data_IF_859128879168
#
_entry.id   IF_859128879168
#
_cell.length_a   1.000
_cell.length_b   1.000
_cell.length_c   1.000
_cell.angle_alpha   90.00
_cell.angle_beta   90.00
_cell.angle_gamma   90.00
#
_symmetry.space_group_name_H-M   'P 1'
#
loop_
_entity.id
_entity.type
_entity.pdbx_description
1 polymer ?
#
# COMPACT_ATOMS: atom_id res chain seq x y z
N UNK A 1 15.17 5.06 25.04
CA UNK A 1 13.91 4.74 24.17
C UNK A 1 13.06 5.90 23.86
N UNK A 2 12.77 7.09 23.40
CA UNK A 2 12.32 8.54 23.48
C UNK A 2 11.50 8.45 21.37
N UNK A 3 10.66 7.42 21.48
CA UNK A 3 9.91 7.31 20.36
C UNK A 3 9.01 8.66 20.67
N UNK A 4 9.17 9.70 20.04
CA UNK A 4 7.89 11.26 20.46
C UNK A 4 6.87 10.49 19.91
N UNK A 5 5.59 11.53 20.86
CA UNK A 5 3.91 10.67 20.61
C UNK A 5 3.69 10.56 19.36
N UNK A 6 4.35 11.31 18.32
CA UNK A 6 4.05 11.19 16.93
C UNK A 6 3.97 9.83 15.76
N UNK A 7 5.55 9.58 16.16
CA UNK A 7 6.19 8.66 15.70
C UNK A 7 4.95 7.12 15.58
N UNK A 8 5.18 7.07 17.07
CA UNK A 8 3.47 5.88 17.60
C UNK A 8 2.54 6.03 16.89
N UNK A 9 2.01 6.91 17.29
CA UNK A 9 0.74 7.22 15.90
C UNK A 9 0.88 7.01 14.68
N UNK A 10 2.39 7.28 13.86
CA UNK A 10 2.32 6.89 12.65
C UNK A 10 2.08 5.38 12.14
N UNK A 11 2.97 4.26 13.43
CA UNK A 11 3.11 2.94 13.22
C UNK A 11 1.65 2.52 13.25
N UNK A 12 0.82 3.29 14.51
CA UNK A 12 -0.27 3.00 14.60
C UNK A 12 -1.59 2.66 13.66
N UNK A 13 -1.13 4.10 12.86
CA UNK A 13 -1.84 4.42 11.78
C UNK A 13 -1.86 3.15 11.00
N UNK A 14 -0.62 3.40 10.07
CA UNK A 14 -0.21 2.68 9.01
C UNK A 14 -0.39 1.07 9.63
N UNK A 15 0.14 0.50 10.48
CA UNK A 15 -0.50 -0.67 10.79
C UNK A 15 -1.71 -1.24 10.99
N UNK A 16 -2.39 -0.04 11.62
CA UNK A 16 -4.06 -0.36 11.62
C UNK A 16 -4.40 -0.40 10.18
N UNK A 17 -4.08 0.10 9.23
CA UNK A 17 -4.48 0.30 7.50
C UNK A 17 -3.76 -0.87 7.36
N UNK A 18 -2.88 -1.45 7.36
CA UNK A 18 -2.79 -2.97 7.10
C UNK A 18 -3.67 -4.05 7.78
N UNK A 19 -3.84 -3.74 8.82
CA UNK A 19 -5.11 -4.98 9.16
C UNK A 19 -6.20 -4.66 8.40
N UNK A 20 -6.87 -3.34 8.03
CA UNK A 20 -7.55 -3.03 7.40
C UNK A 20 -7.81 -3.90 5.62
N UNK A 21 -6.60 -3.22 4.94
CA UNK A 21 -5.81 -4.41 3.94
C UNK A 21 -6.23 -5.46 4.08
N UNK A 22 -5.43 -6.61 5.14
CA UNK A 22 -5.84 -7.95 4.90
C UNK A 22 -7.28 -8.26 5.20
N UNK A 23 -8.55 -7.25 5.62
CA UNK A 23 -9.37 -7.81 5.00
C UNK A 23 -10.21 -7.92 3.54
N UNK A 24 -9.36 -7.46 2.44
CA UNK A 24 -9.66 -6.81 1.19
C UNK A 24 -10.15 -8.11 0.73
N UNK A 25 -9.78 -9.41 0.88
CA UNK A 25 -9.73 -10.44 0.54
C UNK A 25 -11.06 -11.47 0.82
N UNK A 26 -11.54 -11.33 2.00
CA UNK A 26 -12.93 -10.94 2.29
C UNK A 26 -13.87 -10.72 1.12
N UNK A 27 -13.74 -9.04 1.24
CA UNK A 27 -15.10 -8.63 0.32
C UNK A 27 -14.80 -9.04 -0.99
N UNK A 28 -13.29 -9.36 -1.78
CA UNK A 28 -13.31 -9.10 -2.77
C UNK A 28 -13.71 -11.18 -3.48
N UNK A 29 -13.70 -12.30 -2.50
CA UNK A 29 -14.66 -13.35 -2.47
C UNK A 29 -15.83 -13.34 -2.52
N UNK A 30 -16.75 -11.93 -2.39
CA UNK A 30 -18.22 -12.10 -2.22
C UNK A 30 -18.72 -11.28 -3.93
N UNK A 31 -17.96 -11.59 -4.29
CA UNK A 31 -17.95 -10.46 -5.72
C UNK A 31 -17.56 -11.57 -7.03
N UNK A 32 -18.07 -11.52 -8.12
CA UNK A 32 -17.72 -12.68 -9.46
C UNK A 32 -17.77 -11.64 -10.51
N UNK A 33 -17.63 -10.18 -10.28
CA UNK A 33 -17.26 -8.99 -10.97
C UNK A 33 -16.19 -8.89 -11.04
N UNK A 34 -15.78 -8.38 -12.91
CA UNK A 34 -13.96 -8.77 -13.10
C UNK A 34 -13.20 -7.90 -12.18
N UNK A 35 -11.74 -7.97 -11.90
CA UNK A 35 -11.54 -7.37 -10.86
C UNK A 35 -11.06 -5.78 -11.81
N UNK A 36 -11.18 -5.27 -12.88
CA UNK A 36 -10.89 -4.15 -13.09
C UNK A 36 -12.20 -2.85 -12.49
N UNK A 37 -13.65 -4.08 -13.29
CA UNK A 37 -14.90 -3.03 -12.41
C UNK A 37 -14.61 -2.82 -11.02
N UNK A 38 -14.41 -3.86 -10.42
CA UNK A 38 -14.37 -3.77 -8.79
C UNK A 38 -13.36 -2.96 -8.50
N UNK A 39 -12.30 -2.63 -9.11
CA UNK A 39 -11.25 -1.72 -8.56
C UNK A 39 -11.70 -0.14 -8.97
N UNK A 40 -12.20 0.03 -10.20
CA UNK A 40 -12.82 1.40 -10.28
C UNK A 40 -13.90 1.73 -10.12
N UNK A 41 -14.93 1.16 -9.69
CA UNK A 41 -16.00 1.13 -8.98
C UNK A 41 -15.77 1.72 -7.04
N UNK A 42 -14.47 0.92 -6.40
CA UNK A 42 -14.18 1.00 -5.45
C UNK A 42 -13.59 2.39 -5.10
N UNK A 43 -12.55 2.56 -6.15
CA UNK A 43 -11.81 3.63 -6.12
C UNK A 43 -12.52 5.10 -6.63
N UNK A 44 -13.95 4.86 -7.18
CA UNK A 44 -14.62 6.04 -7.40
C UNK A 44 -15.34 6.70 -6.22
N UNK A 45 -15.99 5.04 -5.89
CA UNK A 45 -16.89 5.62 -4.00
C UNK A 45 -15.83 6.03 -3.59
N UNK A 46 -14.69 5.36 -3.22
CA UNK A 46 -13.65 6.12 -1.58
C UNK A 46 -13.57 7.17 -1.87
N UNK A 47 -13.21 7.36 -3.32
CA UNK A 47 -12.75 9.53 -3.13
C UNK A 47 -13.63 9.89 -3.26
N UNK A 48 -14.84 9.54 -3.68
CA UNK A 48 -16.28 10.13 -3.39
C UNK A 48 -16.60 10.22 -1.89
N UNK A 49 -16.57 9.19 -1.31
CA UNK A 49 -16.89 9.34 0.09
C UNK A 49 -16.09 10.14 1.02
N UNK A 50 -14.71 9.75 0.80
CA UNK A 50 -13.59 10.78 1.44
C UNK A 50 -13.85 12.62 1.18
N UNK A 51 -13.60 12.59 0.22
CA UNK A 51 -14.49 14.05 -0.28
C UNK A 51 -15.58 14.49 0.37
N UNK A 52 -16.83 13.66 0.60
CA UNK A 52 -18.13 14.17 1.02
C UNK A 52 -17.99 14.19 2.41
N UNK A 53 -17.35 13.88 3.12
CA UNK A 53 -16.53 13.68 4.53
C UNK A 53 -15.45 15.05 5.11
N UNK A 54 -15.71 16.12 3.64
CA UNK A 54 -14.15 17.04 4.27
C UNK A 54 -13.03 17.24 3.83
N UNK A 55 -13.24 15.87 2.55
CA UNK A 55 -11.65 15.97 2.01
C UNK A 55 -11.63 16.99 0.93
N UNK A 56 -12.85 17.37 -0.01
CA UNK A 56 -13.00 18.11 -1.08
C UNK A 56 -12.11 19.72 -1.08
N UNK A 57 -12.61 20.14 0.27
CA UNK A 57 -12.09 21.45 0.51
C UNK A 57 -10.43 21.62 0.47
N UNK A 58 -10.12 20.39 1.34
CA UNK A 58 -8.61 20.11 1.62
C UNK A 58 -8.11 20.19 -0.14
N UNK A 59 -8.61 18.61 -0.66
CA UNK A 59 -8.22 18.64 -2.00
C UNK A 59 -7.98 19.70 -2.73
N UNK A 60 -9.10 20.66 -3.27
CA UNK A 60 -9.32 21.60 -3.92
C UNK A 60 -7.73 22.66 -3.48
N UNK A 61 -7.65 23.00 -2.36
CA UNK A 61 -6.49 24.08 -1.92
C UNK A 61 -5.43 23.15 -1.95
N UNK A 62 -5.06 21.91 -1.39
CA UNK A 62 -3.89 21.50 -1.28
C UNK A 62 -3.12 21.13 -2.98
N UNK A 63 -4.78 20.75 -3.88
CA UNK A 63 -3.95 20.03 -4.97
C UNK A 63 -3.23 21.48 -5.84
N UNK A 64 -3.56 22.68 -5.92
CA UNK A 64 -3.41 23.60 -6.69
C UNK A 64 -1.95 24.50 -6.02
N UNK A 65 -1.48 23.89 -5.35
CA UNK A 65 -0.07 24.46 -5.10
C UNK A 65 1.14 23.80 -5.71
N UNK A 66 1.53 25.06 -5.93
CA UNK A 66 3.20 24.79 -6.88
C UNK A 66 3.73 23.25 -7.16
N UNK A 67 3.81 22.47 -7.95
CA UNK A 67 4.51 21.16 -7.92
C UNK A 67 3.54 20.32 -7.52
N UNK A 68 2.88 20.37 -6.46
CA UNK A 68 1.99 19.16 -5.87
C UNK A 68 1.01 18.88 -6.90
N UNK A 69 0.22 19.33 -7.70
CA UNK A 69 -0.69 18.75 -8.85
C UNK A 69 0.38 17.74 -9.89
N UNK A 70 1.65 17.84 -10.70
CA UNK A 70 2.23 16.61 -10.77
C UNK A 70 2.68 15.50 -10.46
N UNK A 71 2.90 16.02 -8.83
CA UNK A 71 3.21 14.89 -7.77
C UNK A 71 1.94 13.83 -7.89
N UNK A 72 1.10 14.54 -7.34
CA UNK A 72 -0.54 13.56 -7.66
C UNK A 72 -0.76 12.90 -8.77
N UNK A 73 -0.54 13.35 -9.64
CA UNK A 73 -1.04 12.90 -11.06
C UNK A 73 -0.09 11.60 -11.34
N UNK A 74 1.62 11.53 -10.92
CA UNK A 74 2.25 10.90 -11.13
C UNK A 74 2.35 9.87 -9.98
N UNK A 75 1.84 9.74 -8.49
CA UNK A 75 0.89 9.08 -7.80
C UNK A 75 -0.06 8.37 -8.58
N UNK A 76 -0.78 8.84 -9.31
CA UNK A 76 -2.37 8.25 -9.31
C UNK A 76 -2.00 7.06 -10.99
N UNK A 77 -0.95 7.79 -11.83
CA UNK A 77 -0.51 6.76 -12.77
C UNK A 77 0.62 5.95 -12.65
N UNK A 78 1.36 5.85 -11.49
CA UNK A 78 2.53 4.81 -10.93
C UNK A 78 1.16 3.73 -10.63
N UNK A 79 0.03 4.19 -9.31
CA UNK A 79 -0.72 3.07 -9.07
C UNK A 79 -1.51 2.89 -10.17
N UNK A 80 -1.89 3.09 -11.63
CA UNK A 80 -2.28 2.68 -12.66
C UNK A 80 -1.67 1.68 -13.29
N UNK A 81 -0.51 1.88 -13.03
CA UNK A 81 0.54 1.45 -14.04
C UNK A 81 1.00 -0.30 -13.04
N UNK A 82 1.22 -0.22 -11.41
CA UNK A 82 1.22 -1.06 -10.61
C UNK A 82 0.04 -1.71 -10.82
N UNK A 83 -1.19 -1.43 -10.26
CA UNK A 83 -2.14 -2.17 -11.00
C UNK A 83 -2.67 -3.26 -11.76
N UNK A 84 -2.44 -2.84 -12.85
CA UNK A 84 -2.49 -3.09 -14.64
C UNK A 84 -1.34 -4.25 -14.84
N UNK A 85 -0.06 -3.85 -13.88
CA UNK A 85 1.27 -5.12 -14.19
C UNK A 85 0.60 -6.53 -13.64
N UNK A 86 0.23 -5.94 -12.01
CA UNK A 86 -0.08 -7.09 -11.17
C UNK A 86 -1.35 -7.53 -11.98
N UNK A 87 -2.02 -7.31 -12.48
CA UNK A 87 -3.43 -8.24 -13.18
C UNK A 87 -2.63 -8.67 -14.57
N UNK A 88 -1.57 -8.15 -15.45
CA UNK A 88 -0.69 -9.08 -16.02
C UNK A 88 0.30 -10.30 -15.69
N UNK A 89 0.60 -9.70 -14.52
CA UNK A 89 1.07 -10.73 -13.94
C UNK A 89 0.36 -12.32 -13.77
N UNK A 90 -0.50 -11.72 -13.30
CA UNK A 90 -1.76 -12.67 -12.42
C UNK A 90 -2.21 -14.14 -13.67
N UNK A 91 -2.33 -13.10 -15.09
CA UNK A 91 -2.64 -13.65 -16.43
C UNK A 91 -1.71 -15.09 -16.89
N UNK A 92 -0.50 -14.65 -16.45
CA UNK A 92 0.57 -15.35 -16.69
C UNK A 92 1.60 -16.09 -16.02
N UNK A 93 1.37 -15.76 -14.96
CA UNK A 93 2.00 -16.36 -13.62
C UNK A 93 0.76 -17.24 -12.50
N UNK A 94 1.52 -18.01 -11.45
CA UNK A 94 0.33 -18.29 -10.71
C UNK A 94 0.25 -17.22 -9.79
N UNK A 95 -0.51 -17.46 -8.74
CA UNK A 95 -0.63 -16.05 -7.73
C UNK A 95 -0.11 -15.97 -7.14
N UNK A 96 0.18 -17.19 -6.41
CA UNK A 96 1.68 -16.84 -5.30
C UNK A 96 2.74 -16.00 -5.80
N UNK A 97 3.28 -16.58 -6.82
CA UNK A 97 4.50 -16.00 -7.69
C UNK A 97 4.44 -14.43 -8.21
N UNK A 98 3.37 -14.42 -8.63
CA UNK A 98 2.44 -12.62 -8.90
C UNK A 98 2.78 -11.85 -8.08
N UNK A 99 1.61 -12.27 -6.62
CA UNK A 99 1.97 -11.54 -5.29
C UNK A 99 3.49 -11.97 -4.85
N UNK A 100 4.19 -12.48 -4.80
CA UNK A 100 5.58 -12.29 -4.53
C UNK A 100 6.39 -11.77 -5.14
N UNK A 101 6.20 -11.28 -6.45
CA UNK A 101 6.90 -9.97 -7.36
C UNK A 101 6.63 -8.55 -6.44
N UNK A 102 5.60 -9.00 -6.69
CA UNK A 102 4.62 -7.49 -6.27
C UNK A 102 4.88 -6.60 -4.61
N UNK A 103 4.95 -7.91 -3.59
CA UNK A 103 5.65 -7.58 -2.39
C UNK A 103 7.15 -7.67 -1.79
N UNK A 104 7.86 -7.57 -3.27
CA UNK A 104 9.39 -7.47 -2.82
C UNK A 104 9.53 -5.85 -3.09
N UNK A 105 8.76 -5.14 -3.14
CA UNK A 105 8.70 -3.43 -2.79
C UNK A 105 9.27 -3.19 -1.83
N UNK A 106 8.81 -3.34 -0.54
CA UNK A 106 10.18 -2.51 0.24
C UNK A 106 11.51 -3.10 0.35
N UNK A 107 12.16 -4.05 -0.74
CA UNK A 107 13.69 -4.35 -1.08
C UNK A 107 13.66 -3.22 -2.08
N UNK A 108 13.03 -2.63 -2.85
CA UNK A 108 13.26 -1.82 -4.00
C UNK A 108 13.05 -0.16 -2.71
N UNK A 109 12.41 -0.13 -2.30
CA UNK A 109 12.17 1.24 -1.38
C UNK A 109 13.75 0.85 -0.47
N UNK A 110 14.19 0.35 0.02
CA UNK A 110 15.45 -0.14 0.88
C UNK A 110 16.69 0.30 0.21
N UNK A 111 16.71 0.50 -1.10
CA UNK A 111 17.81 0.73 -2.44
C UNK A 111 17.53 1.63 -2.60
N UNK A 112 16.36 2.35 -2.86
CA UNK A 112 16.16 3.65 -3.32
C UNK A 112 16.19 4.92 -2.47
N UNK A 113 15.92 4.56 -1.57
CA UNK A 113 15.22 5.59 -0.69
C UNK A 113 16.41 6.69 0.09
N UNK A 114 17.39 5.66 0.63
CA UNK A 114 18.88 6.31 0.75
C UNK A 114 18.92 7.45 0.00
N UNK A 115 19.10 7.03 -1.38
CA UNK A 115 19.73 7.97 -2.07
C UNK A 115 18.11 9.22 -2.80
N UNK A 116 17.43 8.44 -2.43
CA UNK A 116 16.49 9.89 -3.25
C UNK A 116 15.39 10.66 -1.73
N UNK A 117 15.80 9.92 -0.70
CA UNK A 117 15.10 10.83 0.40
C UNK A 117 16.27 11.13 1.21
N UNK A 118 17.47 10.65 0.81
CA UNK A 118 18.53 11.03 1.82
C UNK A 118 18.40 10.30 3.30
N UNK A 119 17.74 9.55 3.05
CA UNK A 119 16.81 8.27 4.20
C UNK A 119 18.17 7.61 4.62
N UNK A 120 18.84 7.46 5.84
CA UNK A 120 19.73 6.50 6.48
C UNK A 120 19.16 5.20 6.29
N UNK A 121 19.51 4.00 5.67
CA UNK A 121 19.00 2.52 5.96
C UNK A 121 19.78 2.08 7.67
N UNK A 122 19.01 1.96 8.27
CA UNK A 122 19.51 1.32 10.07
C UNK A 122 19.65 -0.10 9.70
N UNK A 123 20.49 -0.66 10.56
CA UNK A 123 20.58 -2.03 10.61
C UNK A 123 19.21 -3.00 11.13
N UNK A 124 18.47 -2.45 11.61
CA UNK A 124 17.28 -3.16 12.35
C UNK A 124 16.14 -2.73 11.16
N UNK A 125 16.26 -2.05 10.47
CA UNK A 125 15.36 -1.72 8.93
C UNK A 125 16.01 -2.99 8.22
N UNK A 126 17.07 -3.80 7.99
CA UNK A 126 17.70 -4.87 7.34
C UNK A 126 17.61 -6.08 8.17
N UNK A 127 17.34 -6.01 9.07
CA UNK A 127 16.99 -7.34 9.82
C UNK A 127 15.51 -7.25 9.71
N UNK A 128 14.70 -6.50 9.85
CA UNK A 128 13.39 -6.37 9.52
C UNK A 128 13.25 -6.73 8.29
N UNK A 129 13.40 -6.05 7.71
CA UNK A 129 13.13 -6.37 5.94
C UNK A 129 13.61 -7.63 5.49
N UNK A 130 14.89 -8.30 6.41
CA UNK A 130 15.42 -10.15 6.06
C UNK A 130 13.94 -10.68 5.91
N UNK A 131 13.39 -10.67 7.66
CA UNK A 131 12.44 -11.34 8.30
C UNK A 131 10.94 -11.24 7.50
N UNK A 132 10.75 -10.10 7.12
CA UNK A 132 9.56 -10.02 6.69
C UNK A 132 9.83 -10.55 5.48
N UNK A 133 10.31 -10.77 4.59
CA UNK A 133 10.71 -10.98 2.91
C UNK A 133 10.78 -12.40 3.15
N UNK A 134 12.24 -12.98 4.04
CA UNK A 134 11.64 -14.36 4.82
C UNK A 134 10.06 -14.65 4.87
N UNK A 135 9.47 -14.05 5.31
CA UNK A 135 8.01 -14.60 6.06
C UNK A 135 6.96 -14.81 4.91
N UNK A 136 7.08 -13.37 4.05
CA UNK A 136 6.36 -13.46 2.68
C UNK A 136 6.81 -14.87 2.23
N UNK A 137 8.39 -15.24 1.81
CA UNK A 137 8.65 -16.21 0.88
C UNK A 137 8.05 -17.54 1.85
N UNK A 138 8.32 -17.75 2.76
CA UNK A 138 7.64 -18.73 3.75
C UNK A 138 6.28 -19.20 3.86
N UNK A 139 5.43 -18.12 3.62
CA UNK A 139 3.90 -18.12 3.42
C UNK A 139 3.39 -18.64 2.27
N UNK A 140 4.10 -18.58 0.63
CA UNK A 140 3.69 -18.70 -0.45
C UNK A 140 4.77 -19.29 -0.75
N UNK A 141 5.56 -20.32 -0.06
CA UNK A 141 6.08 -21.12 -0.35
C UNK A 141 5.70 -22.80 -1.07
N UNK A 142 4.07 -23.07 -0.59
CA UNK A 142 3.49 -24.22 -1.27
C UNK A 142 3.36 -23.91 -2.67
N UNK A 143 2.85 -22.93 -3.16
CA UNK A 143 2.91 -21.72 -4.25
C UNK A 143 3.99 -22.33 -5.16
N UNK A 144 5.19 -21.59 -4.43
CA UNK A 144 5.98 -21.52 -5.02
C UNK A 144 6.65 -22.53 -5.59
N UNK A 145 6.85 -24.01 -4.79
CA UNK A 145 7.46 -24.97 -5.05
C UNK A 145 6.90 -25.99 -5.96
N UNK A 146 5.51 -25.53 -6.35
CA UNK A 146 4.15 -26.73 -7.01
C UNK A 146 5.64 -26.93 -8.14
N UNK A 147 5.60 -28.20 -8.57
CA UNK A 147 6.51 -28.73 -9.54
C UNK A 147 5.40 -28.51 -11.13
N UNK A 148 4.18 -27.94 -10.95
CA UNK A 148 3.52 -27.28 -11.99
C UNK A 148 3.17 -25.49 -12.53
N UNK A 149 4.14 -24.88 -11.42
CA UNK A 149 4.23 -23.67 -11.18
C UNK A 149 4.27 -23.28 -13.15
N UNK A 150 3.51 -21.90 -13.28
CA UNK A 150 3.69 -21.69 -14.21
C UNK A 150 4.42 -20.23 -14.56
N UNK A 151 5.62 -20.49 -15.40
CA UNK A 151 6.57 -19.84 -15.43
C UNK A 151 6.16 -18.60 -17.03
N UNK A 152 6.51 -17.56 -16.87
CA UNK A 152 6.77 -16.74 -18.12
C UNK A 152 7.41 -15.64 -18.19
N UNK A 153 7.78 -15.31 -19.59
CA UNK A 153 8.99 -14.47 -19.27
C UNK A 153 8.16 -12.59 -19.12
N UNK A 154 6.88 -12.81 -20.49
CA UNK A 154 5.93 -11.51 -19.84
C UNK A 154 5.52 -11.56 -18.41
N UNK A 155 5.03 -12.35 -17.65
CA UNK A 155 4.39 -12.40 -16.48
C UNK A 155 5.82 -11.92 -15.23
N UNK A 156 6.71 -12.41 -16.00
CA UNK A 156 7.81 -12.22 -14.50
C UNK A 156 8.16 -10.70 -14.75
N UNK A 157 8.22 -10.08 -16.29
CA UNK A 157 8.61 -8.56 -16.00
C UNK A 157 7.51 -7.91 -15.47
N UNK A 158 6.34 -8.18 -15.86
CA UNK A 158 4.83 -7.52 -15.17
C UNK A 158 5.23 -7.50 -13.63
N UNK A 159 5.43 -8.69 -13.14
CA UNK A 159 5.37 -8.73 -11.84
C UNK A 159 6.44 -8.13 -10.96
N UNK A 160 7.79 -8.14 -11.72
CA UNK A 160 9.11 -7.04 -11.41
C UNK A 160 8.33 -5.82 -11.28
N UNK A 161 7.91 -5.57 -12.64
CA UNK A 161 7.26 -4.03 -12.95
C UNK A 161 6.37 -3.65 -11.55
N UNK A 162 5.25 -4.48 -11.55
CA UNK A 162 4.52 -4.16 -10.18
C UNK A 162 4.96 -4.17 -9.06
N UNK A 163 5.71 -4.86 -8.34
CA UNK A 163 7.11 -4.02 -7.14
C UNK A 163 7.54 -3.22 -7.40
N UNK A 164 8.22 -3.12 -8.81
CA UNK A 164 8.74 -1.39 -8.87
C UNK A 164 8.38 -0.30 -8.66
N UNK A 165 7.26 -0.61 -9.23
CA UNK A 165 6.34 1.18 -9.16
C UNK A 165 5.55 0.77 -8.13
N UNK A 166 4.85 0.24 -7.30
CA UNK A 166 4.89 -0.04 -6.29
C UNK A 166 5.53 0.66 -4.82
N UNK A 167 6.73 0.25 -5.12
CA UNK A 167 7.90 0.86 -4.42
C UNK A 167 7.98 2.17 -4.81
N UNK A 168 8.16 2.79 -6.11
CA UNK A 168 7.67 4.84 -6.95
C UNK A 168 6.74 5.00 -6.22
N UNK A 169 5.59 4.31 -5.97
CA UNK A 169 4.11 4.33 -5.38
C UNK A 169 4.67 5.15 -4.26
N UNK A 170 5.38 4.31 -3.12
CA UNK A 170 5.74 4.82 -1.70
C UNK A 170 6.33 6.19 -1.73
N UNK A 171 7.36 6.04 -2.87
CA UNK A 171 8.35 6.59 -2.58
C UNK A 171 7.91 8.00 -2.47
N UNK A 172 6.66 8.10 -3.84
CA UNK A 172 6.57 9.81 -4.15
C UNK A 172 5.30 10.08 -3.70
N UNK A 173 4.79 9.48 -2.75
CA UNK A 173 3.80 9.26 -1.02
C UNK A 173 4.14 10.21 -0.62
N UNK A 174 5.57 9.54 -0.28
CA UNK A 174 6.61 9.82 1.18
C UNK A 174 6.70 11.50 1.07
N UNK A 175 7.38 11.74 -0.16
CA UNK A 175 7.12 13.54 -0.19
C UNK A 175 6.53 14.41 -0.32
N UNK A 176 4.77 13.69 -0.47
CA UNK A 176 3.77 14.29 -1.04
C UNK A 176 3.37 14.47 0.64
N UNK A 177 3.66 13.18 1.44
CA UNK A 177 3.29 13.34 2.75
C UNK A 177 3.70 14.58 3.26
N UNK A 178 4.68 15.60 2.97
CA UNK A 178 5.08 16.77 3.86
C UNK A 178 4.51 17.74 3.17
N UNK A 179 3.47 17.85 2.22
CA UNK A 179 2.80 19.03 1.71
C UNK A 179 1.24 18.52 1.71
N UNK A 180 0.84 17.47 1.94
CA UNK A 180 -0.87 17.30 1.53
C UNK A 180 -0.96 16.44 2.66
N UNK A 181 -2.42 16.22 3.14
CA UNK A 181 -3.13 15.09 3.91
C UNK A 181 -3.19 14.14 2.77
N UNK A 182 -3.14 13.04 3.76
CA UNK A 182 -3.43 11.69 2.90
C UNK A 182 -5.06 11.50 2.58
N UNK A 183 -5.80 12.33 2.81
CA UNK A 183 -7.04 12.04 2.09
C UNK A 183 -7.23 13.32 0.83
N UNK A 184 -5.78 14.16 0.75
CA UNK A 184 -5.89 15.07 -0.70
C UNK A 184 -5.04 14.10 -1.34
N UNK A 185 -4.20 13.08 -1.31
CA UNK A 185 -3.59 12.18 -1.92
C UNK A 185 -4.33 11.04 -2.05
N UNK A 186 -5.57 10.42 -1.32
CA UNK A 186 -6.33 9.70 -1.61
C UNK A 186 -7.54 10.05 -2.56
N UNK A 187 -8.34 10.76 -2.71
CA UNK A 187 -8.96 11.81 -3.80
C UNK A 187 -8.24 11.98 -4.71
N UNK A 188 -7.08 11.82 -5.00
CA UNK A 188 -6.17 12.40 -6.35
C UNK A 188 -5.76 10.83 -7.24
N UNK A 189 -5.41 9.80 -6.32
CA UNK A 189 -5.24 8.81 -6.35
C UNK A 189 -6.36 8.17 -7.16
N UNK A 190 -7.50 7.82 -6.38
CA UNK A 190 -8.73 7.44 -6.40
C UNK A 190 -9.33 7.93 -8.00
N UNK A 191 -9.57 9.12 -8.12
CA UNK A 191 -10.30 9.70 -9.21
C UNK A 191 -8.99 9.72 -10.64
N UNK A 192 -8.16 9.71 -10.52
CA UNK A 192 -7.19 8.97 -11.66
C UNK A 192 -7.50 7.35 -11.63
N UNK A 193 -6.80 6.45 -10.88
CA UNK A 193 -7.28 5.06 -11.02
C UNK A 193 -8.74 4.44 -11.44
N UNK A 194 -9.43 5.63 -11.13
CA UNK A 194 -11.11 5.07 -11.50
C UNK A 194 -11.33 5.54 -13.18
N UNK A 195 -10.63 6.62 -13.28
CA UNK A 195 -11.00 7.49 -14.67
C UNK A 195 -10.19 6.29 -15.80
N UNK A 196 -8.81 5.76 -15.37
CA UNK A 196 -8.29 5.50 -16.38
C UNK A 196 -8.81 3.61 -16.31
N UNK A 197 -9.24 2.52 -15.25
CA UNK A 197 -9.44 1.50 -15.45
C UNK A 197 -10.82 1.40 -15.33
N UNK A 198 -11.76 2.65 -15.40
CA UNK A 198 -12.80 2.45 -16.06
C UNK A 198 -13.54 2.15 -17.02
N UNK A 199 -12.90 2.55 -18.58
CA UNK A 199 -12.85 2.15 -19.54
C UNK A 199 -12.46 0.10 -19.83
N UNK A 200 -11.82 -0.05 -19.37
CA UNK A 200 -11.06 -1.46 -19.72
C UNK A 200 -12.53 -2.39 -18.54
N UNK A 201 -13.14 -1.57 -17.55
CA UNK A 201 -13.97 -2.06 -16.17
C UNK A 201 -15.10 -2.29 -17.00
N UNK A 202 -15.44 -1.60 -17.61
CA UNK A 202 -16.55 -1.44 -18.78
C UNK A 202 -16.24 -2.28 -20.05
N UNK A 203 -15.36 -2.70 -20.41
CA UNK A 203 -15.14 -3.38 -21.61
C UNK A 203 -15.41 -4.55 -21.07
N UNK A 204 -14.86 -5.27 -20.10
CA UNK A 204 -14.87 -6.58 -19.26
C UNK A 204 -16.07 -7.02 -18.86
N UNK A 205 -16.76 -5.93 -18.28
CA UNK A 205 -18.24 -6.02 -17.88
C UNK A 205 -19.41 -6.37 -18.96
N UNK A 206 -19.08 -5.55 -19.71
CA UNK A 206 -20.20 -5.46 -21.10
C UNK A 206 -19.60 -7.03 -21.62
N UNK A 207 -18.73 -7.55 -22.06
CA UNK A 207 -18.30 -8.58 -22.80
C UNK A 207 -18.22 -9.96 -21.99
N UNK A 208 -18.32 -10.32 -20.44
CA UNK A 208 -18.82 -11.19 -19.77
C UNK A 208 -19.50 -11.47 -19.03
N UNK A 209 -20.74 -10.16 -19.87
CA UNK A 209 -22.53 -10.83 -19.67
C UNK A 209 -22.87 -11.06 -17.54
N UNK A 210 -21.89 -10.23 -16.85
CA UNK A 210 -22.14 -10.67 -15.39
C UNK A 210 -23.27 -9.66 -14.80
N UNK A 211 -23.98 -10.01 -14.30
CA UNK A 211 -25.27 -9.64 -13.44
C UNK A 211 -24.79 -8.62 -12.68
N UNK A 212 -25.11 -7.50 -12.29
CA UNK A 212 -24.49 -6.90 -11.10
C UNK A 212 -25.49 -7.17 -10.13
N UNK A 213 -25.42 -7.94 -8.86
CA UNK A 213 -26.21 -8.18 -7.60
C UNK A 213 -25.70 -7.57 -6.46
N UNK A 214 -27.04 -7.95 -5.33
CA UNK A 214 -26.68 -6.94 -4.08
C UNK A 214 -25.59 -7.43 -3.03
N UNK A 215 -24.71 -8.85 -3.72
CA UNK A 215 -23.70 -9.34 -3.20
C UNK A 215 -22.48 -8.30 -3.51
N UNK A 216 -22.56 -8.01 -4.63
CA UNK A 216 -21.60 -7.44 -5.50
C UNK A 216 -21.73 -5.63 -4.69
N UNK A 217 -22.57 -5.42 -4.78
CA UNK A 217 -23.16 -3.25 -3.92
C UNK A 217 -21.99 -3.70 -2.81
N UNK A 218 -22.78 -5.01 -2.11
CA UNK A 218 -21.54 -4.81 -0.08
C UNK A 218 -20.49 -5.04 -1.03
N UNK A 219 -20.16 -5.78 -1.44
CA UNK A 219 -18.46 -6.16 -1.31
C UNK A 219 -17.77 -5.03 -2.22
N UNK A 220 -18.11 -4.46 -3.11
CA UNK A 220 -17.76 -3.27 -3.45
C UNK A 220 -17.67 -2.03 -2.04
N UNK A 221 -18.60 -1.61 -1.86
CA UNK A 221 -19.11 -0.79 -0.52
C UNK A 221 -18.03 -0.84 0.81
N UNK A 222 -17.77 -2.39 0.88
CA UNK A 222 -17.21 -2.76 1.96
C UNK A 222 -15.35 -2.28 1.96
N UNK A 223 -14.61 -2.54 0.39
CA UNK A 223 -14.08 -2.67 0.07
C UNK A 223 -13.44 -1.17 -0.47
N UNK A 224 -14.58 0.10 -0.58
CA UNK A 224 -14.32 0.93 -0.70
C UNK A 224 -14.39 1.98 0.79
N UNK A 225 -15.16 1.53 1.68
CA UNK A 225 -15.13 1.92 3.16
C UNK A 225 -13.94 1.76 3.77
N UNK A 226 -13.97 0.32 3.90
CA UNK A 226 -12.87 -0.19 5.00
C UNK A 226 -11.66 -0.03 4.12
N UNK A 227 -11.39 -0.76 3.54
CA UNK A 227 -9.81 -0.99 2.79
C UNK A 227 -9.43 0.50 2.13
N UNK A 228 -10.60 0.78 1.16
CA UNK A 228 -9.75 1.80 0.59
C UNK A 228 -9.90 3.55 1.32
N UNK A 229 -11.18 4.08 1.74
CA UNK A 229 -11.54 5.14 2.24
C UNK A 229 -11.03 5.35 3.88
N UNK A 230 -10.69 4.60 4.61
CA UNK A 230 -10.45 4.91 6.04
C UNK A 230 -9.00 3.97 5.79
N UNK A 231 -8.90 3.39 5.49
CA UNK A 231 -7.38 2.29 5.94
C UNK A 231 -6.87 2.91 4.25
N UNK A 232 -6.74 3.16 3.10
CA UNK A 232 -5.59 4.53 2.40
C UNK A 232 -5.66 5.57 3.13
N UNK A 233 -6.60 6.34 3.56
CA UNK A 233 -6.54 7.75 3.80
C UNK A 233 -5.37 7.86 5.26
N UNK A 234 -5.64 6.64 5.86
CA UNK A 234 -5.04 6.36 7.12
C UNK A 234 -3.64 6.00 7.01
N UNK A 235 -3.31 5.40 5.89
CA UNK A 235 -2.04 4.61 5.80
C UNK A 235 -1.34 5.73 5.30
N UNK A 236 -1.76 6.32 4.02
CA UNK A 236 -1.11 8.24 3.24
C UNK A 236 -0.92 8.78 4.51
N UNK A 237 -1.60 8.84 5.40
CA UNK A 237 -1.57 10.17 6.20
C UNK A 237 -0.48 10.23 7.28
N UNK A 238 -0.45 8.31 8.01
CA UNK A 238 0.39 7.71 8.85
C UNK A 238 1.92 8.16 8.53
N UNK A 239 2.26 7.38 6.92
CA UNK A 239 3.54 7.31 6.25
C UNK A 239 4.03 9.20 6.49
N UNK A 240 3.64 9.89 6.97
CA UNK A 240 4.03 11.38 7.07
C UNK A 240 5.06 11.29 8.54
N UNK A 241 4.28 10.73 9.64
CA UNK A 241 5.44 10.48 10.82
C UNK A 241 6.57 9.14 10.87
N UNK A 242 6.49 8.60 9.77
CA UNK A 242 7.83 7.11 9.92
C UNK A 242 8.38 7.62 8.62
N UNK A 243 9.78 6.86 8.37
CA UNK A 243 10.41 6.77 7.10
C UNK A 243 9.44 5.83 6.20
N UNK A 244 9.94 5.86 5.23
CA UNK A 244 8.86 5.24 4.20
C UNK A 244 9.49 3.43 4.36
N UNK A 245 11.06 3.46 4.41
CA UNK A 245 11.21 1.87 4.74
C UNK A 245 10.24 1.32 6.13
N UNK A 246 10.49 2.13 6.73
CA UNK A 246 9.27 1.39 8.13
C UNK A 246 7.99 1.44 7.57
N UNK A 247 7.15 2.29 6.70
CA UNK A 247 5.88 1.58 6.46
C UNK A 247 6.09 0.75 5.14
N UNK A 248 6.79 0.69 4.56
CA UNK A 248 6.47 -0.60 3.87
C UNK A 248 6.60 -2.23 4.42
N UNK A 249 8.07 -1.80 5.55
CA UNK A 249 7.98 -3.45 6.17
C UNK A 249 6.53 -3.45 7.57
N UNK A 250 6.22 -2.53 7.65
CA UNK A 250 4.52 -2.83 7.98
C UNK A 250 3.62 -2.56 7.47
N UNK A 251 3.61 -2.62 6.16
CA UNK A 251 3.16 -2.56 5.18
C UNK A 251 2.67 -4.31 5.33
N UNK A 252 3.97 -5.17 5.00
CA UNK A 252 3.81 -6.24 5.21
C UNK A 252 2.61 -7.06 5.76
N UNK A 253 2.00 -6.48 6.91
CA UNK A 253 1.18 -7.14 7.74
C UNK A 253 -0.01 -7.07 7.39
N UNK A 254 0.06 -6.68 6.27
CA UNK A 254 -1.73 -6.88 5.41
C UNK A 254 -1.33 -8.48 5.22
N UNK A 255 -0.57 -9.12 4.47
CA UNK A 255 -0.36 -10.64 3.89
C UNK A 255 -0.73 -11.31 5.04
N UNK A 256 0.14 -10.85 6.09
CA UNK A 256 -0.24 -11.54 7.49
C UNK A 256 -1.58 -11.65 8.39
N UNK A 257 -2.24 -10.32 8.19
CA UNK A 257 -3.31 -10.37 8.65
C UNK A 257 -4.68 -11.24 7.56
N UNK A 258 -4.46 -10.84 6.23
CA UNK A 258 -5.14 -11.53 5.41
C UNK A 258 -5.96 -13.14 5.60
N UNK A 259 -4.99 -13.84 6.23
CA UNK A 259 -4.98 -15.64 6.24
C UNK A 259 -6.62 -15.41 7.66
N UNK A 260 -6.21 -14.80 8.52
CA UNK A 260 -6.65 -14.91 9.92
C UNK A 260 -8.38 -13.95 8.87
N UNK A 261 -8.47 -13.40 8.61
CA UNK A 261 -9.66 -12.57 8.04
C UNK A 261 -10.26 -14.09 7.44
N UNK A 262 -10.05 -14.82 6.32
CA UNK A 262 -10.46 -15.76 5.80
C UNK A 262 -10.73 -16.89 6.19
N UNK A 263 -9.89 -16.59 7.94
CA UNK A 263 -10.27 -18.25 8.72
C UNK A 263 -11.75 -17.38 9.33
N UNK A 264 -12.07 -16.33 10.13
CA UNK A 264 -12.77 -15.87 10.46
C UNK A 264 -14.20 -16.04 9.45
N UNK A 265 -14.03 -14.87 8.17
CA UNK A 265 -15.30 -14.89 7.57
C UNK A 265 -15.39 -16.13 6.50
N UNK A 266 -14.05 -16.87 6.08
CA UNK A 266 -14.69 -17.63 5.15
C UNK A 266 -14.43 -19.38 5.25
N UNK A 267 -14.30 -19.37 6.48
CA UNK A 267 -13.97 -20.83 7.83
C UNK A 267 -12.78 -21.65 6.75
N UNK A 268 -11.90 -20.41 6.23
CA UNK A 268 -10.45 -21.55 5.42
C UNK A 268 -9.40 -21.63 6.85
N UNK A 269 -9.05 -22.86 6.59
CA UNK A 269 -8.14 -23.00 7.53
C UNK A 269 -6.70 -22.41 7.29
N UNK A 270 -5.93 -21.76 7.64
CA UNK A 270 -4.86 -21.54 7.16
C UNK A 270 -3.60 -22.29 7.76
N UNK A 271 -2.80 -23.21 6.79
CA UNK A 271 -1.63 -23.75 6.71
C UNK A 271 -0.56 -23.40 7.86
N UNK A 272 0.40 -24.27 7.78
CA UNK A 272 1.43 -24.04 8.90
C UNK A 272 2.14 -23.07 8.02
N UNK A 273 2.86 -22.74 7.01
CA UNK A 273 3.37 -22.48 6.02
C UNK A 273 2.68 -20.77 6.43
N UNK A 274 1.50 -20.52 6.24
CA UNK A 274 0.55 -19.50 6.41
C UNK A 274 1.20 -18.80 7.81
N UNK A 275 1.00 -19.57 8.81
CA UNK A 275 1.17 -19.21 10.23
C UNK A 275 2.85 -18.78 10.26
N UNK A 276 3.57 -19.32 9.96
CA UNK A 276 4.92 -19.66 10.44
C UNK A 276 5.17 -18.08 9.44
N UNK A 277 4.97 -17.87 8.07
CA UNK A 277 5.37 -16.88 7.43
C UNK A 277 4.60 -15.46 8.01
N UNK A 278 3.67 -15.55 8.35
CA UNK A 278 2.35 -14.05 9.00
C UNK A 278 3.74 -14.09 10.27
N UNK A 279 3.83 -15.02 11.52
CA UNK A 279 4.81 -14.57 12.42
C UNK A 279 6.42 -13.97 12.27
N UNK A 280 6.68 -14.39 10.91
CA UNK A 280 8.08 -14.02 10.36
C UNK A 280 7.95 -12.07 10.66
N UNK A 281 6.45 -12.16 9.41
CA UNK A 281 6.45 -10.89 9.11
C UNK A 281 5.74 -10.04 10.06
N UNK A 282 5.18 -10.39 10.99
CA UNK A 282 4.94 -9.70 12.46
C UNK A 282 6.54 -9.53 13.25
N UNK A 283 7.16 -10.45 13.57
CA UNK A 283 8.47 -10.25 14.08
C UNK A 283 9.08 -8.87 13.58
N UNK A 284 8.96 -8.89 12.16
CA UNK A 284 10.04 -7.84 11.55
C UNK A 284 9.06 -6.57 11.70
N UNK A 285 7.70 -6.58 11.86
CA UNK A 285 7.04 -5.33 12.19
C UNK A 285 7.17 -4.50 13.53
N UNK A 286 7.48 -5.80 14.24
CA UNK A 286 7.70 -5.30 15.73
C UNK A 286 9.07 -4.88 16.10
N UNK A 287 9.63 -5.45 15.35
CA UNK A 287 11.58 -5.14 15.59
C UNK A 287 11.49 -3.52 14.82
N UNK A 288 10.94 -3.02 13.74
CA UNK A 288 11.01 -1.96 13.63
C UNK A 288 10.34 -0.90 14.31
N UNK A 289 9.44 -1.45 14.82
CA UNK A 289 8.16 -0.68 15.78
C UNK A 289 9.05 -0.25 16.92
N UNK A 290 9.77 -1.10 17.83
CA UNK A 290 10.48 -1.28 18.77
C UNK A 290 11.70 -0.76 18.62
N UNK A 291 12.26 -0.86 17.94
CA UNK A 291 14.19 -0.79 17.59
C UNK A 291 14.54 0.23 16.76
N UNK A 292 13.10 0.48 15.67
CA UNK A 292 13.80 1.86 14.73
C UNK A 292 14.06 2.94 15.09
N UNK A 293 15.29 3.94 14.64
CA UNK A 293 15.38 5.38 15.14
C UNK A 293 14.55 6.01 14.65
N UNK A 294 14.47 7.43 15.38
CA UNK A 294 13.70 8.37 14.97
C UNK A 294 14.85 9.19 13.82
N UNK A 295 14.36 9.67 12.75
CA UNK A 295 15.21 10.37 11.88
C UNK A 295 14.78 11.84 12.08
N UNK A 296 15.47 12.48 13.39
CA UNK A 296 15.93 13.40 13.20
C UNK A 296 16.42 13.92 12.55
N UNK A 297 15.99 14.40 11.81
CA UNK A 297 16.58 15.69 10.74
C UNK A 297 16.50 15.99 9.29
N UNK A 298 15.01 15.72 9.17
CA UNK A 298 14.43 16.60 8.00
C UNK A 298 13.52 17.89 8.35
N UNK A 299 12.85 17.64 9.09
CA UNK A 299 12.43 19.20 9.98
C UNK A 299 13.32 19.61 10.87
N UNK A 300 13.99 20.89 10.24
CA UNK A 300 14.43 21.84 11.28
C UNK A 300 13.38 22.88 11.89
N UNK A 301 13.07 23.01 13.41
CA UNK A 301 11.89 23.54 13.84
C UNK A 301 12.16 24.94 13.27
N UNK A 302 11.01 25.92 12.91
CA UNK A 302 11.10 27.13 12.65
C UNK A 302 12.10 28.03 13.81
N UNK A 303 11.91 27.26 15.35
CA UNK A 303 12.78 27.74 16.34
C UNK A 303 14.44 27.38 16.15
N UNK A 304 14.92 26.44 15.78
CA UNK A 304 15.85 26.58 15.79
C UNK A 304 17.16 27.28 14.40
N UNK A 305 16.29 27.47 13.59
CA UNK A 305 16.78 28.79 12.83
C UNK A 305 16.89 29.97 12.98
N UNK A 306 15.88 30.15 13.92
CA UNK A 306 16.04 31.40 14.69
C UNK A 306 17.09 31.58 15.63
N UNK A 307 17.42 30.77 16.59
CA UNK A 307 18.49 30.54 17.62
C UNK A 307 19.53 30.80 16.75
N UNK A 308 20.08 30.74 15.40
CA UNK A 308 21.47 30.03 14.58
C UNK A 308 21.83 31.56 14.62
N UNK A 309 20.31 32.38 13.90
CA UNK A 309 20.67 34.09 13.56
C UNK A 309 20.67 34.48 14.84
N UNK A 310 20.34 34.65 16.12
CA UNK A 310 20.44 35.51 17.34
C UNK A 310 21.90 34.98 17.71
N UNK A 311 22.60 34.10 17.67
CA UNK A 311 23.63 33.67 17.96
C UNK A 311 25.26 34.01 17.16
N UNK A 312 24.71 34.57 15.96
CA UNK A 312 25.67 35.49 15.19
C UNK A 312 25.64 36.83 14.36
N UNK A 313 24.53 37.23 15.87
CA UNK A 313 24.69 39.47 15.76
C UNK A 313 25.04 39.38 17.23
#
# INVERSE_FOLDING_TARGET
MSGGPGRLRGYAMVGGSAVMFGATGVWVGMTDLPASTVLSLRMALAAALVALFGGASRWRRQSRAPGVGRRLLALGLLDVVQLYTFFLALRHLDVALAVFLSYMSPIYIALVSPRLLRQRTEPVVVVALVLAVSGVIVMLSPGLLDPALRLSVPGLAAGVLSGVTLAAFFLVAKTLSADVDGSTMLISNGVIVAVVMLPLGLIQWAGGGFPFVLTDFWAVLGLAVFSTALGGTVFLHGMRYIPVQHTSIVGLLEPACAPFFAFVFLAERPSLWTLLGGALILAGAVLVVLFGAAQDGLAGTPEEAVGEAEATS
#
